data_IF_356587795713
#
_entry.id   IF_356587795713
#
_cell.length_a   1.000
_cell.length_b   1.000
_cell.length_c   1.000
_cell.angle_alpha   90.00
_cell.angle_beta   90.00
_cell.angle_gamma   90.00
#
_symmetry.space_group_name_H-M   'P 1'
#
loop_
_entity.id
_entity.type
_entity.pdbx_description
1 polymer ?
#
# COMPACT_ATOMS: atom_id res chain seq x y z
N UNK A 1 1.66 -32.02 24.01
CA UNK A 1 2.01 -29.78 23.50
C UNK A 1 1.15 -29.39 24.62
N UNK A 2 2.74 -28.59 25.57
CA UNK A 2 2.64 -27.85 26.41
C UNK A 2 1.26 -26.16 26.21
N UNK A 3 0.64 -25.90 27.72
CA UNK A 3 -0.56 -25.19 26.95
C UNK A 3 0.33 -23.92 26.30
N UNK A 4 1.39 -23.32 26.55
CA UNK A 4 2.22 -22.09 25.87
C UNK A 4 2.13 -22.38 24.24
N UNK A 5 2.30 -24.14 23.97
CA UNK A 5 3.35 -24.14 22.97
C UNK A 5 1.38 -24.03 21.85
N UNK A 6 0.70 -24.43 22.15
CA UNK A 6 -1.00 -24.21 21.67
C UNK A 6 -1.03 -22.35 21.37
N UNK A 7 -0.77 -22.11 22.74
CA UNK A 7 -1.27 -20.58 22.83
C UNK A 7 0.02 -19.83 21.70
N UNK A 8 1.50 -20.13 21.52
CA UNK A 8 2.18 -19.20 20.47
C UNK A 8 1.33 -19.93 19.41
N UNK A 9 1.59 -21.42 18.85
CA UNK A 9 0.83 -21.30 17.70
C UNK A 9 -0.11 -20.70 17.00
N UNK A 10 -1.42 -20.12 18.13
CA UNK A 10 -2.45 -19.83 18.14
C UNK A 10 -2.39 -18.30 17.28
N UNK A 11 -1.37 -17.35 18.23
CA UNK A 11 -0.96 -16.66 18.08
C UNK A 11 -0.30 -16.44 16.70
N UNK A 12 0.29 -16.85 16.06
CA UNK A 12 0.81 -16.51 14.92
C UNK A 12 0.38 -17.12 13.50
N UNK A 13 -0.79 -17.82 14.01
CA UNK A 13 -1.98 -17.99 13.13
C UNK A 13 -2.68 -16.93 12.54
N UNK A 14 -2.84 -16.36 13.99
CA UNK A 14 -3.94 -14.99 14.05
C UNK A 14 -3.19 -14.07 13.11
N UNK A 15 -1.95 -13.96 13.36
CA UNK A 15 -0.41 -12.66 12.75
C UNK A 15 -0.85 -13.02 11.08
N UNK A 16 -0.54 -14.52 10.92
CA UNK A 16 -0.72 -14.48 9.22
C UNK A 16 -2.01 -14.35 8.86
N UNK A 17 -2.75 -14.57 9.38
CA UNK A 17 -4.51 -14.21 9.21
C UNK A 17 -4.22 -12.56 9.23
N UNK A 18 -3.83 -12.04 9.50
CA UNK A 18 -4.21 -10.30 9.29
C UNK A 18 -3.06 -9.89 8.29
N UNK A 19 -2.18 -10.88 7.85
CA UNK A 19 -1.35 -10.43 6.22
C UNK A 19 -1.84 -11.01 5.53
N UNK A 20 -2.91 -11.85 4.92
CA UNK A 20 -3.21 -12.18 4.17
C UNK A 20 -4.34 -11.79 3.45
N UNK A 21 -4.44 -11.28 2.08
CA UNK A 21 -5.41 -11.01 1.22
C UNK A 21 -6.42 -11.93 1.18
N UNK A 22 -7.56 -12.32 2.08
CA UNK A 22 -8.64 -10.74 1.90
C UNK A 22 -8.47 -10.34 3.24
N UNK A 23 -8.28 -10.59 4.22
CA UNK A 23 -7.75 -10.66 5.66
C UNK A 23 -7.20 -9.27 6.32
N UNK A 24 -6.55 -8.04 5.04
CA UNK A 24 -5.75 -7.37 5.22
C UNK A 24 -7.16 -6.05 6.10
N UNK A 25 -6.56 -5.43 6.84
CA UNK A 25 -7.39 -4.37 7.67
C UNK A 25 -6.82 -3.23 7.21
N UNK A 26 -5.80 -3.01 6.24
CA UNK A 26 -5.49 -1.80 5.99
C UNK A 26 -4.89 -2.47 4.07
N UNK A 27 -5.37 -0.99 2.92
CA UNK A 27 -4.59 -1.58 1.66
C UNK A 27 -2.80 -1.53 2.06
N UNK A 28 -2.54 -2.40 0.82
CA UNK A 28 -1.25 -3.12 0.59
C UNK A 28 -0.72 -1.03 0.19
N UNK A 29 0.49 -1.11 0.61
CA UNK A 29 1.77 -0.34 0.39
C UNK A 29 1.96 -0.30 -1.12
N UNK A 30 1.60 0.17 -2.56
CA UNK A 30 2.61 -0.14 -3.91
C UNK A 30 4.15 0.22 -3.79
N UNK A 31 4.38 -0.71 -4.15
CA UNK A 31 5.74 -1.25 -4.73
C UNK A 31 5.97 0.10 -5.91
N UNK A 32 6.55 1.47 -5.80
CA UNK A 32 7.19 2.03 -7.04
C UNK A 32 8.10 1.66 -7.56
N UNK A 33 8.80 1.98 -8.34
CA UNK A 33 9.78 1.79 -8.97
C UNK A 33 10.22 2.83 -10.35
N UNK A 34 11.40 3.24 -10.40
CA UNK A 34 11.89 4.36 -11.31
C UNK A 34 13.30 3.71 -11.55
N UNK A 35 13.64 2.79 -13.08
CA UNK A 35 14.79 3.00 -13.87
C UNK A 35 14.89 1.35 -12.85
N UNK A 36 14.12 0.73 -12.04
CA UNK A 36 14.75 -0.52 -11.39
C UNK A 36 15.03 -0.09 -9.64
N UNK A 37 15.12 1.17 -9.85
CA UNK A 37 15.08 1.86 -7.63
C UNK A 37 13.91 1.87 -7.25
N UNK A 38 13.46 1.47 -6.36
CA UNK A 38 12.19 1.89 -5.36
C UNK A 38 12.46 3.36 -4.65
N UNK A 39 11.30 4.29 -4.67
CA UNK A 39 11.32 5.23 -4.62
C UNK A 39 10.21 5.45 -3.13
N UNK A 40 10.18 6.37 -2.62
CA UNK A 40 9.30 6.36 -1.36
C UNK A 40 8.04 6.80 -2.13
N UNK A 41 7.27 6.63 -1.51
CA UNK A 41 5.66 6.83 -1.77
C UNK A 41 4.85 7.65 0.00
N UNK A 42 3.71 8.28 -0.50
CA UNK A 42 3.25 8.65 0.83
C UNK A 42 2.01 8.83 0.40
N UNK A 43 1.45 7.52 1.79
CA UNK A 43 -0.16 7.27 1.64
C UNK A 43 -1.13 8.51 1.94
N UNK A 44 -2.18 8.57 0.92
CA UNK A 44 -2.92 9.59 1.14
C UNK A 44 -4.51 9.05 2.64
N UNK A 45 -5.23 9.69 2.31
CA UNK A 45 -6.72 9.57 2.81
C UNK A 45 -7.25 8.56 1.69
N UNK A 46 -7.80 7.41 2.57
CA UNK A 46 -7.86 6.27 1.73
C UNK A 46 -9.62 5.24 2.52
N UNK A 47 -10.33 4.79 2.02
CA UNK A 47 -11.28 3.89 2.41
C UNK A 47 -10.92 2.54 1.98
N UNK A 48 -10.54 1.48 3.08
CA UNK A 48 -10.51 0.63 2.49
C UNK A 48 -11.61 -0.61 3.07
N UNK A 49 -11.73 -1.77 1.93
CA UNK A 49 -13.09 -2.65 2.58
C UNK A 49 -12.66 -4.07 2.90
N UNK A 50 -11.78 -4.24 3.79
CA UNK A 50 -11.52 -5.49 4.14
C UNK A 50 -12.70 -6.45 4.33
N UNK A 51 -12.89 -8.03 4.39
CA UNK A 51 -13.72 -8.83 4.92
C UNK A 51 -13.77 -8.83 6.62
N UNK A 52 -12.89 -8.57 7.30
CA UNK A 52 -13.47 -8.50 8.28
C UNK A 52 -13.29 -6.87 9.17
N UNK A 53 -13.19 -6.21 8.46
CA UNK A 53 -12.85 -4.55 8.83
C UNK A 53 -13.10 -3.79 7.42
N UNK A 54 -14.27 -2.42 7.64
CA UNK A 54 -13.99 -1.59 6.89
C UNK A 54 -13.79 -0.40 7.17
N UNK A 55 -12.71 0.71 6.95
CA UNK A 55 -12.12 1.76 7.72
C UNK A 55 -11.87 2.47 6.39
N UNK A 56 -12.52 4.01 7.36
CA UNK A 56 -11.75 5.40 6.28
C UNK A 56 -11.05 5.68 6.71
N UNK A 57 -9.44 6.32 6.58
CA UNK A 57 -8.91 6.74 7.29
C UNK A 57 -8.22 7.39 6.77
N UNK A 58 -8.49 8.93 7.43
CA UNK A 58 -8.17 11.09 6.68
C UNK A 58 -6.56 10.94 6.78
N UNK A 59 -5.81 11.05 5.97
CA UNK A 59 -4.43 11.89 6.51
C UNK A 59 -4.73 13.32 6.10
N UNK A 60 -3.52 14.02 6.82
CA UNK A 60 -3.15 15.17 6.41
C UNK A 60 -3.28 16.01 5.19
N UNK A 61 -2.25 14.75 4.14
CA UNK A 61 -2.12 15.12 2.57
C UNK A 61 -3.54 14.58 2.31
N UNK A 62 -4.39 15.89 1.83
CA UNK A 62 -5.52 15.96 1.14
C UNK A 62 -5.72 16.28 -0.03
N UNK A 63 -4.31 16.49 -0.76
CA UNK A 63 -4.10 16.89 -2.06
C UNK A 63 -3.01 15.81 -2.48
N UNK A 64 -2.76 15.11 -4.28
CA UNK A 64 -1.58 14.48 -4.86
C UNK A 64 -0.35 15.39 -4.48
N UNK A 65 -0.67 17.44 -4.94
CA UNK A 65 0.15 18.35 -4.46
C UNK A 65 0.99 18.26 -3.46
N UNK A 66 0.11 18.21 -2.51
CA UNK A 66 0.72 18.12 -0.90
C UNK A 66 1.63 17.11 -0.59
N UNK A 67 1.14 15.86 -0.91
CA UNK A 67 1.84 14.20 -1.12
C UNK A 67 2.75 14.81 -1.88
N UNK A 68 3.57 15.07 -2.69
CA UNK A 68 4.51 15.06 -3.92
C UNK A 68 5.27 16.23 -3.10
N UNK A 69 4.93 17.28 -2.32
CA UNK A 69 6.16 18.09 -1.21
C UNK A 69 7.10 17.55 -1.03
N UNK A 70 6.54 16.08 -0.42
CA UNK A 70 7.43 15.47 0.74
C UNK A 70 8.31 14.77 0.05
N UNK A 71 8.29 14.79 -1.25
CA UNK A 71 9.29 13.83 -1.94
C UNK A 71 10.30 14.74 -3.08
N UNK A 72 11.59 14.32 -3.52
CA UNK A 72 12.49 14.66 -4.26
C UNK A 72 11.73 14.50 -5.30
N UNK A 73 11.42 15.29 -6.77
CA UNK A 73 11.31 15.47 -7.74
C UNK A 73 12.17 15.00 -8.38
N UNK A 74 12.00 13.66 -9.74
CA UNK A 74 13.14 13.33 -10.68
C UNK A 74 13.16 14.36 -11.84
N UNK A 75 14.03 15.23 -12.31
CA UNK A 75 14.02 15.89 -13.29
C UNK A 75 14.34 15.26 -14.50
N UNK A 76 13.31 15.48 -15.58
CA UNK A 76 13.21 15.15 -17.12
C UNK A 76 13.23 16.03 -17.77
N UNK A 77 13.60 15.47 -19.12
CA UNK A 77 14.07 16.79 -20.54
C UNK A 77 12.41 16.74 -21.06
N UNK A 78 12.86 18.18 -21.57
CA UNK A 78 11.35 18.12 -22.35
C UNK A 78 11.10 17.41 -23.38
N UNK A 79 9.62 17.14 -23.41
CA UNK A 79 9.38 15.80 -23.85
C UNK A 79 9.94 14.06 -24.14
N UNK A 80 10.33 14.38 -23.08
CA UNK A 80 10.77 12.50 -22.47
C UNK A 80 9.76 11.93 -22.08
N UNK A 81 9.60 11.10 -22.23
CA UNK A 81 8.63 9.92 -22.40
C UNK A 81 8.12 9.28 -21.55
N UNK A 82 7.12 9.44 -20.52
CA UNK A 82 7.08 8.89 -19.37
C UNK A 82 6.19 7.57 -19.63
N UNK A 83 7.06 5.91 -19.20
CA UNK A 83 6.50 5.02 -19.74
C UNK A 83 6.05 4.42 -17.91
N UNK A 84 4.51 4.06 -17.97
CA UNK A 84 4.30 3.54 -16.93
C UNK A 84 3.81 1.88 -16.72
N UNK A 85 4.34 1.48 -16.16
CA UNK A 85 4.33 -0.11 -16.36
C UNK A 85 3.22 -0.66 -14.91
N UNK A 86 2.31 -1.70 -15.06
CA UNK A 86 1.36 -2.30 -13.83
C UNK A 86 1.43 -3.72 -14.04
N UNK A 87 2.16 -3.98 -12.61
CA UNK A 87 1.86 -5.43 -12.37
C UNK A 87 0.73 -6.33 -12.77
N UNK A 88 -0.24 -5.47 -12.42
CA UNK A 88 -2.17 -5.32 -12.51
C UNK A 88 -2.25 -4.47 -12.85
N UNK A 89 -2.94 -4.28 -14.25
CA UNK A 89 -3.65 -3.45 -14.68
C UNK A 89 -4.88 -2.83 -13.95
N UNK A 90 -4.73 -1.32 -13.79
CA UNK A 90 -6.42 -1.16 -12.88
C UNK A 90 -7.46 -1.34 -13.84
N UNK A 91 -8.54 -1.39 -13.03
CA UNK A 91 -9.87 -1.69 -13.49
C UNK A 91 -10.49 -0.54 -14.46
N UNK A 92 -11.04 -1.01 -15.62
CA UNK A 92 -11.14 0.44 -16.44
C UNK A 92 -12.68 1.69 -15.74
N UNK A 93 -12.37 2.61 -15.78
CA UNK A 93 -13.10 3.95 -14.89
C UNK A 93 -13.20 3.86 -12.98
N UNK A 94 -12.60 3.63 -13.28
CA UNK A 94 -11.87 3.34 -11.00
C UNK A 94 -10.33 4.42 -11.40
#
# INVERSE_FOLDING_TARGET
MNKFLKLIIFAVLILAILIIEPFRMEPPTPEVTVNGKEIPTTQGSYCWHGIIISQCVDFIHTTPLDMAKEHNPTLVSRQEKIGIDFHKEPLSGT
#
